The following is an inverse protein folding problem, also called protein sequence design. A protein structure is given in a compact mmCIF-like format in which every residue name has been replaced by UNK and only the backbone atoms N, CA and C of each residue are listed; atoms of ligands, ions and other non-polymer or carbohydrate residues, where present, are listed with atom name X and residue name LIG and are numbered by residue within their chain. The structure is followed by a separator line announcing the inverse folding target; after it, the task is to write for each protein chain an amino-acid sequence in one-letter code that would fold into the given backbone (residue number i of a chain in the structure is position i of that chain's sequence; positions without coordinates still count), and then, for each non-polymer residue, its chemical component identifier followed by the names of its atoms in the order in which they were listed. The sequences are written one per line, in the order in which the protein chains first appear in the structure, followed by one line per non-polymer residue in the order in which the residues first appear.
data_IF_541865106780
#
_entry.id   IF_541865106780
#
_cell.length_a   1.000
_cell.length_b   1.000
_cell.length_c   1.000
_cell.angle_alpha   90.00
_cell.angle_beta   90.00
_cell.angle_gamma   90.00
#
_symmetry.space_group_name_H-M   'P 1'
#
loop_
_entity.id
_entity.type
_entity.pdbx_description
1 polymer ?
#
# COMPACT_ATOMS: atom_id res chain seq x y z
N UNK A 1 38.14 -30.21 -32.97
CA UNK A 1 37.31 -29.05 -33.04
C UNK A 1 36.24 -29.24 -32.48
N UNK A 2 35.49 -29.81 -32.75
CA UNK A 2 33.52 -30.15 -32.14
C UNK A 2 33.74 -30.05 -30.73
N UNK A 3 34.60 -31.14 -29.55
CA UNK A 3 34.29 -31.37 -28.14
C UNK A 3 35.08 -29.87 -27.32
N UNK A 4 36.19 -29.22 -28.07
CA UNK A 4 36.55 -28.41 -27.12
C UNK A 4 35.53 -26.93 -27.05
N UNK A 5 35.02 -27.15 -28.70
CA UNK A 5 33.57 -25.99 -28.42
C UNK A 5 32.47 -26.37 -27.70
N UNK A 6 32.13 -27.62 -27.88
CA UNK A 6 31.34 -27.70 -26.91
C UNK A 6 31.05 -28.22 -25.39
N UNK A 7 32.34 -28.57 -25.15
CA UNK A 7 32.72 -28.11 -23.37
C UNK A 7 32.89 -26.88 -23.21
N UNK A 8 33.50 -25.91 -24.05
CA UNK A 8 33.59 -24.41 -23.71
C UNK A 8 32.24 -23.64 -23.90
N UNK A 9 31.17 -24.03 -24.17
CA UNK A 9 29.71 -23.75 -24.31
C UNK A 9 28.78 -24.25 -23.00
N UNK A 10 29.62 -25.82 -22.32
CA UNK A 10 28.64 -26.37 -21.63
C UNK A 10 29.19 -25.51 -20.33
N UNK A 11 30.87 -25.25 -20.17
CA UNK A 11 31.26 -24.56 -18.99
C UNK A 11 30.05 -23.22 -18.80
N UNK A 12 30.27 -22.31 -20.46
CA UNK A 12 29.29 -21.10 -20.43
C UNK A 12 27.96 -21.55 -19.68
N UNK A 13 27.42 -22.33 -20.17
CA UNK A 13 26.26 -22.18 -20.10
C UNK A 13 25.68 -22.57 -18.41
N UNK A 14 26.63 -23.52 -17.93
CA UNK A 14 26.57 -23.60 -16.35
C UNK A 14 27.20 -22.81 -15.78
N UNK A 15 27.84 -22.09 -16.09
CA UNK A 15 28.49 -20.43 -15.14
C UNK A 15 27.73 -19.38 -15.27
N UNK A 16 26.21 -19.39 -16.34
CA UNK A 16 25.16 -18.45 -16.94
C UNK A 16 24.13 -18.65 -15.61
N UNK A 17 23.95 -20.19 -15.56
CA UNK A 17 22.99 -20.69 -14.31
C UNK A 17 23.11 -20.29 -13.14
N UNK A 18 24.35 -20.53 -12.71
CA UNK A 18 24.82 -19.86 -11.43
C UNK A 18 25.16 -18.62 -10.79
N UNK A 19 25.18 -17.64 -12.20
CA UNK A 19 24.77 -16.21 -11.51
C UNK A 19 23.74 -16.41 -11.11
N UNK A 20 23.77 -14.94 -9.97
CA UNK A 20 23.12 -13.91 -9.35
C UNK A 20 22.67 -13.31 -9.30
N UNK A 21 23.54 -12.09 -10.27
CA UNK A 21 23.58 -10.98 -10.70
C UNK A 21 24.07 -10.49 -12.06
N UNK A 22 23.62 -9.41 -12.81
CA UNK A 22 23.95 -9.02 -13.74
C UNK A 22 25.32 -9.45 -14.14
N UNK A 23 26.30 -8.47 -13.49
CA UNK A 23 27.50 -8.27 -13.51
C UNK A 23 28.05 -9.80 -13.13
N UNK A 24 27.63 -10.78 -12.50
CA UNK A 24 28.16 -12.44 -12.39
C UNK A 24 28.12 -12.53 -13.76
N UNK A 25 27.09 -12.49 -14.54
CA UNK A 25 26.81 -12.69 -16.18
C UNK A 25 28.21 -12.31 -17.19
N UNK A 26 28.36 -10.73 -16.97
CA UNK A 26 29.79 -10.30 -17.62
C UNK A 26 30.99 -10.94 -17.34
N UNK A 27 31.31 -11.34 -16.65
CA UNK A 27 32.32 -12.03 -16.26
C UNK A 27 32.57 -13.58 -16.70
N UNK A 28 31.62 -14.05 -16.64
CA UNK A 28 30.86 -15.04 -17.42
C UNK A 28 31.33 -15.50 -18.75
N UNK A 29 31.09 -14.11 -18.76
CA UNK A 29 31.01 -14.21 -20.82
C UNK A 29 32.32 -13.97 -21.24
N UNK A 30 32.92 -12.77 -20.66
CA UNK A 30 34.61 -12.65 -20.79
C UNK A 30 35.33 -13.87 -20.83
N UNK A 31 34.68 -14.74 -19.50
CA UNK A 31 36.20 -15.61 -19.14
C UNK A 31 35.82 -16.81 -20.45
N UNK A 32 34.42 -17.29 -20.65
CA UNK A 32 33.81 -18.45 -21.96
C UNK A 32 33.37 -17.60 -22.96
N UNK A 33 32.64 -17.08 -23.43
CA UNK A 33 32.08 -16.60 -24.70
C UNK A 33 33.50 -16.34 -25.34
N UNK A 34 34.05 -15.31 -25.01
CA UNK A 34 34.94 -14.95 -26.11
C UNK A 34 35.82 -15.65 -26.77
N UNK A 35 36.28 -16.70 -26.39
CA UNK A 35 37.09 -18.01 -26.80
C UNK A 35 36.01 -18.90 -27.85
N UNK A 36 34.72 -18.46 -27.61
CA UNK A 36 34.07 -19.97 -28.72
C UNK A 36 33.17 -18.81 -29.76
N UNK A 37 33.14 -17.43 -30.04
CA UNK A 37 32.21 -16.29 -30.73
C UNK A 37 33.17 -15.29 -30.95
N UNK A 38 33.46 -14.99 -32.36
CA UNK A 38 33.86 -13.68 -32.21
C UNK A 38 32.77 -11.90 -32.15
N UNK A 39 33.04 -11.62 -31.18
CA UNK A 39 31.98 -10.71 -30.67
C UNK A 39 33.26 -9.85 -29.71
N UNK A 40 32.41 -8.37 -30.07
CA UNK A 40 32.90 -7.03 -29.20
C UNK A 40 31.79 -6.68 -28.27
N UNK A 41 30.49 -6.69 -28.86
CA UNK A 41 29.53 -6.47 -28.65
C UNK A 41 28.43 -7.32 -28.72
N UNK A 42 27.47 -7.62 -27.81
CA UNK A 42 25.99 -8.60 -27.69
C UNK A 42 24.68 -7.73 -27.06
N UNK A 43 24.18 -7.57 -27.82
CA UNK A 43 22.54 -6.86 -27.49
C UNK A 43 21.86 -8.06 -27.55
N UNK A 44 20.81 -8.18 -26.65
CA UNK A 44 19.27 -8.75 -26.52
C UNK A 44 18.22 -8.14 -26.70
N UNK A 45 17.46 -7.88 -27.83
CA UNK A 45 16.13 -7.47 -27.48
C UNK A 45 15.14 -8.29 -27.38
N UNK A 46 14.29 -8.53 -26.33
CA UNK A 46 13.06 -9.52 -25.88
C UNK A 46 12.16 -8.55 -26.09
N UNK A 47 11.09 -8.58 -26.71
CA UNK A 47 8.99 -8.73 -26.81
C UNK A 47 8.82 -9.48 -26.14
N UNK A 48 7.81 -8.98 -24.89
CA UNK A 48 7.03 -9.25 -23.82
C UNK A 48 6.29 -8.60 -23.29
N UNK A 49 4.50 -9.09 -23.99
CA UNK A 49 3.01 -7.95 -22.96
C UNK A 49 3.80 -6.60 -23.54
N UNK A 50 3.74 -6.23 -24.79
CA UNK A 50 4.34 -5.12 -25.62
C UNK A 50 5.31 -4.45 -25.08
N UNK A 51 6.37 -4.78 -24.04
CA UNK A 51 7.19 -4.04 -23.64
C UNK A 51 8.62 -4.93 -24.16
N UNK A 52 9.65 -3.69 -24.58
CA UNK A 52 10.81 -4.41 -25.34
C UNK A 52 11.84 -4.46 -23.97
N UNK A 53 12.82 -5.23 -23.45
CA UNK A 53 14.07 -5.59 -22.65
C UNK A 53 15.32 -5.57 -23.36
N UNK A 54 16.07 -4.46 -23.56
CA UNK A 54 17.22 -4.84 -23.98
C UNK A 54 18.46 -4.97 -22.87
N UNK A 55 19.03 -6.10 -23.25
CA UNK A 55 20.40 -6.45 -22.24
C UNK A 55 21.48 -6.46 -23.40
N UNK A 56 21.93 -5.19 -23.09
CA UNK A 56 23.40 -5.18 -23.82
C UNK A 56 24.97 -5.58 -23.36
N UNK A 57 25.63 -6.39 -23.42
CA UNK A 57 27.01 -6.60 -23.11
C UNK A 57 28.26 -6.17 -23.70
N UNK A 58 29.32 -5.30 -23.49
CA UNK A 58 30.64 -5.40 -23.69
C UNK A 58 31.62 -5.70 -22.96
N UNK A 59 32.64 -6.62 -22.93
CA UNK A 59 33.28 -7.25 -22.13
C UNK A 59 32.81 -7.64 -20.57
N UNK A 60 32.87 -6.79 -19.87
CA UNK A 60 32.21 -7.61 -18.35
C UNK A 60 31.16 -6.76 -17.72
N UNK A 61 30.92 -5.15 -18.77
CA UNK A 61 29.59 -4.64 -18.54
C UNK A 61 28.60 -5.01 -18.99
N UNK A 62 27.71 -5.33 -18.48
CA UNK A 62 26.13 -5.34 -18.59
C UNK A 62 25.00 -4.18 -18.51
N UNK A 63 24.30 -3.99 -19.43
CA UNK A 63 23.28 -2.49 -19.16
C UNK A 63 21.70 -3.73 -19.41
N UNK A 64 21.19 -2.37 -18.87
CA UNK A 64 19.66 -3.09 -18.84
C UNK A 64 18.89 -2.29 -19.18
N UNK A 65 18.15 -2.20 -20.62
CA UNK A 65 16.98 -1.02 -20.36
C UNK A 65 15.51 -1.31 -20.65
N UNK A 66 14.61 -0.72 -20.42
CA UNK A 66 13.50 -1.08 -20.80
C UNK A 66 13.20 0.25 -21.87
N UNK A 67 12.15 -0.72 -23.45
CA UNK A 67 12.33 0.36 -24.37
C UNK A 67 11.00 0.36 -24.89
N UNK A 68 10.23 1.08 -25.49
CA UNK A 68 9.01 0.97 -26.21
C UNK A 68 9.27 0.63 -27.81
N UNK A 69 8.94 -0.11 -28.29
CA UNK A 69 8.72 0.11 -29.82
C UNK A 69 9.01 1.41 -30.63
N UNK A 70 8.75 2.70 -30.06
CA UNK A 70 8.95 3.84 -30.87
C UNK A 70 10.53 4.31 -30.57
N UNK A 71 11.06 3.75 -29.81
CA UNK A 71 12.59 3.52 -29.57
C UNK A 71 13.87 2.49 -30.43
N UNK A 72 12.67 2.09 -31.13
CA UNK A 72 13.55 1.19 -32.05
C UNK A 72 14.37 1.44 -33.43
N UNK A 73 15.52 1.19 -33.89
CA UNK A 73 15.96 2.07 -35.09
C UNK A 73 15.33 1.63 -36.29
N UNK A 74 15.34 2.29 -36.89
CA UNK A 74 14.72 1.79 -38.28
C UNK A 74 15.06 0.01 -38.73
N UNK A 75 16.91 -0.35 -38.78
CA UNK A 75 17.39 -1.47 -38.87
C UNK A 75 16.46 -2.68 -38.03
N UNK A 76 16.56 -2.26 -36.77
CA UNK A 76 15.40 -2.67 -36.17
C UNK A 76 14.18 -3.14 -36.25
N UNK A 77 13.33 -2.52 -36.74
CA UNK A 77 12.32 -2.17 -37.33
C UNK A 77 11.91 -3.13 -38.09
N UNK A 78 12.68 -2.92 -39.03
CA UNK A 78 12.55 -3.60 -40.29
C UNK A 78 13.01 -5.09 -40.30
N UNK A 79 13.65 -5.40 -39.49
CA UNK A 79 14.02 -6.92 -38.69
C UNK A 79 13.15 -7.32 -37.94
N UNK A 80 12.49 -6.48 -37.46
CA UNK A 80 11.08 -7.14 -36.46
C UNK A 80 10.07 -7.75 -37.09
N UNK A 81 10.07 -6.34 -38.05
CA UNK A 81 9.17 -6.76 -39.36
C UNK A 81 8.74 -8.02 -40.39
N UNK A 82 9.78 -7.82 -41.04
CA UNK A 82 10.81 -8.65 -42.45
C UNK A 82 11.16 -10.23 -41.51
N UNK A 83 11.47 -10.50 -40.59
CA UNK A 83 12.48 -11.80 -40.25
C UNK A 83 13.71 -11.34 -40.80
N UNK A 84 14.14 -10.81 -41.24
CA UNK A 84 15.16 -10.86 -42.40
C UNK A 84 16.51 -10.81 -41.45
N UNK A 85 17.35 -11.49 -41.52
CA UNK A 85 18.58 -11.36 -40.76
C UNK A 85 19.29 -9.81 -41.51
N UNK A 86 20.22 -8.84 -40.59
CA UNK A 86 20.57 -7.64 -40.96
C UNK A 86 22.09 -7.90 -40.87
N UNK A 87 22.92 -7.27 -41.72
CA UNK A 87 24.37 -7.22 -41.68
C UNK A 87 24.47 -5.93 -42.30
N UNK A 88 25.30 -4.62 -41.70
CA UNK A 88 25.54 -3.48 -42.16
C UNK A 88 26.57 -2.89 -41.56
N UNK A 89 27.87 -2.47 -42.14
CA UNK A 89 28.91 -1.19 -41.52
C UNK A 89 27.84 -0.27 -40.55
N UNK A 90 26.97 -0.04 -41.00
CA UNK A 90 26.13 1.06 -39.53
C UNK A 90 25.95 0.71 -38.36
N UNK A 91 26.88 0.98 -37.52
CA UNK A 91 26.76 0.55 -36.07
C UNK A 91 26.42 1.52 -35.59
N UNK A 92 24.70 1.58 -34.55
CA UNK A 92 24.30 2.58 -33.71
C UNK A 92 25.83 2.98 -33.00
N UNK A 93 25.07 4.39 -32.26
CA UNK A 93 26.31 4.82 -31.59
C UNK A 93 26.00 4.98 -29.67
N UNK A 94 24.73 4.04 -30.10
CA UNK A 94 24.47 3.61 -28.48
C UNK A 94 24.38 2.06 -28.29
N UNK A 95 24.75 1.74 -29.07
CA UNK A 95 25.00 0.14 -28.85
C UNK A 95 25.93 -0.03 -27.55
N UNK A 96 25.73 -0.79 -26.65
CA UNK A 96 25.94 -1.10 -25.81
C UNK A 96 26.69 0.33 -24.79
N UNK A 97 25.34 1.28 -24.89
CA UNK A 97 25.25 2.78 -24.22
C UNK A 97 26.35 3.45 -24.32
N UNK A 98 27.08 3.36 -25.86
CA UNK A 98 28.35 3.53 -26.09
C UNK A 98 29.97 3.69 -26.20
N UNK A 99 29.48 2.61 -25.09
CA UNK A 99 31.12 2.19 -24.64
C UNK A 99 32.07 1.68 -25.27
N UNK A 100 31.53 1.20 -26.90
CA UNK A 100 32.06 0.14 -27.91
C UNK A 100 32.88 1.73 -28.36
N UNK A 101 34.16 1.16 -28.46
CA UNK A 101 34.99 2.00 -29.03
C UNK A 101 35.44 1.55 -30.79
N UNK A 102 34.94 1.81 -31.62
CA UNK A 102 34.78 1.38 -33.10
C UNK A 102 36.33 1.73 -34.14
N UNK A 103 37.30 2.75 -33.06
CA UNK A 103 38.16 2.85 -33.42
C UNK A 103 39.58 2.05 -33.63
N UNK A 104 38.90 0.65 -32.38
CA UNK A 104 40.05 -0.06 -32.29
C UNK A 104 39.77 -1.49 -33.33
N UNK A 105 38.75 -1.68 -34.07
CA UNK A 105 37.77 -2.45 -34.28
C UNK A 105 38.70 -2.47 -35.82
N UNK A 106 38.51 -4.05 -36.44
CA UNK A 106 39.41 -4.06 -38.01
C UNK A 106 38.09 -4.17 -38.67
N UNK A 107 37.42 -3.49 -39.65
CA UNK A 107 36.27 -3.61 -40.46
C UNK A 107 34.90 -4.28 -39.78
N UNK A 108 34.44 -3.57 -38.38
CA UNK A 108 33.29 -3.79 -37.95
C UNK A 108 32.39 -3.94 -38.65
N UNK A 109 31.59 -4.85 -38.23
CA UNK A 109 30.20 -5.59 -39.30
C UNK A 109 29.02 -5.25 -37.96
N UNK A 110 27.86 -5.20 -37.92
CA UNK A 110 26.55 -5.87 -36.91
C UNK A 110 25.80 -6.77 -37.89
N UNK A 111 25.72 -7.21 -37.06
CA UNK A 111 24.86 -8.86 -36.99
C UNK A 111 23.68 -8.64 -36.08
N UNK A 112 22.64 -9.10 -36.88
CA UNK A 112 21.39 -9.11 -36.24
C UNK A 112 20.03 -9.96 -37.19
N UNK A 113 19.73 -10.68 -36.05
CA UNK A 113 18.96 -12.00 -36.36
C UNK A 113 17.75 -11.83 -35.41
N UNK A 114 16.62 -12.48 -36.21
CA UNK A 114 14.75 -12.38 -35.13
C UNK A 114 14.83 -13.79 -35.05
N UNK A 115 14.61 -14.25 -33.43
CA UNK A 115 14.95 -15.63 -33.21
C UNK A 115 13.22 -15.57 -32.64
N UNK A 116 12.50 -16.30 -33.15
CA UNK A 116 11.21 -16.48 -32.81
C UNK A 116 10.87 -17.59 -31.84
N UNK A 117 10.93 -17.56 -30.83
CA UNK A 117 10.23 -18.30 -29.33
C UNK A 117 8.62 -18.67 -28.95
N UNK A 118 8.27 -20.16 -28.48
CA UNK A 118 6.56 -20.16 -28.47
C UNK A 118 6.21 -18.50 -27.57
N UNK A 119 6.75 -18.04 -26.50
CA UNK A 119 6.27 -17.40 -26.00
C UNK A 119 6.67 -15.72 -26.58
N UNK A 120 7.76 -15.26 -26.73
CA UNK A 120 8.30 -14.15 -27.20
C UNK A 120 9.04 -14.10 -28.74
N UNK A 121 9.24 -12.82 -29.03
CA UNK A 121 9.81 -12.89 -30.02
C UNK A 121 11.39 -11.64 -29.40
N UNK A 122 12.50 -12.97 -30.14
CA UNK A 122 13.95 -12.28 -29.83
C UNK A 122 14.89 -11.75 -30.38
N UNK A 123 15.35 -10.49 -30.64
CA UNK A 123 16.21 -9.95 -31.68
C UNK A 123 17.63 -9.80 -30.87
N UNK A 124 18.70 -10.70 -31.75
CA UNK A 124 20.00 -10.61 -31.14
C UNK A 124 20.67 -9.94 -32.32
N UNK A 125 21.72 -9.14 -31.54
CA UNK A 125 22.15 -8.37 -32.13
C UNK A 125 23.95 -8.35 -31.68
N UNK A 126 24.68 -8.66 -32.94
CA UNK A 126 26.39 -9.04 -32.74
C UNK A 126 27.10 -8.26 -33.13
N UNK A 127 28.13 -7.31 -32.78
CA UNK A 127 29.42 -6.90 -33.48
C UNK A 127 30.25 -7.32 -33.26
N UNK A 128 30.76 -8.06 -34.92
CA UNK A 128 32.04 -8.82 -34.85
C UNK A 128 32.69 -7.60 -35.88
N UNK A 129 34.53 -8.04 -36.01
CA UNK A 129 35.46 -7.50 -36.85
C UNK A 129 36.08 -8.36 -37.60
N UNK A 130 36.94 -8.41 -38.56
CA UNK A 130 37.41 -9.22 -39.48
C UNK A 130 38.60 -9.96 -39.19
N UNK A 131 39.41 -10.16 -37.51
CA UNK A 131 40.10 -10.63 -36.91
C UNK A 131 39.65 -12.26 -36.96
N UNK A 132 38.37 -12.36 -36.55
CA UNK A 132 37.98 -13.78 -36.67
C UNK A 132 36.55 -13.95 -37.17
N UNK A 133 36.47 -14.47 -38.74
CA UNK A 133 35.22 -14.48 -39.22
C UNK A 133 34.33 -15.25 -38.72
N UNK A 134 33.05 -14.64 -38.62
CA UNK A 134 32.25 -15.33 -37.86
C UNK A 134 31.39 -15.92 -39.43
N UNK A 135 31.28 -17.18 -39.01
CA UNK A 135 30.49 -18.13 -39.80
C UNK A 135 29.48 -18.90 -40.08
N UNK A 136 28.98 -19.20 -40.51
CA UNK A 136 27.16 -19.84 -40.42
C UNK A 136 27.45 -21.12 -39.41
N UNK A 137 28.61 -21.90 -38.70
CA UNK A 137 28.24 -22.72 -37.05
C UNK A 137 28.22 -21.15 -36.13
N UNK A 138 28.89 -20.37 -36.16
CA UNK A 138 28.76 -19.52 -34.86
C UNK A 138 27.36 -19.18 -34.52
N UNK A 139 26.83 -19.24 -35.61
CA UNK A 139 25.27 -18.71 -35.62
C UNK A 139 24.54 -19.80 -34.81
N UNK A 140 24.61 -21.25 -34.80
CA UNK A 140 23.93 -22.40 -33.67
C UNK A 140 24.58 -21.85 -32.15
N UNK A 141 25.96 -21.42 -32.02
CA UNK A 141 26.16 -21.31 -30.89
C UNK A 141 25.77 -20.13 -30.45
N UNK A 142 25.82 -19.22 -31.00
CA UNK A 142 24.91 -17.55 -30.71
C UNK A 142 23.44 -18.08 -30.85
N UNK A 143 22.35 -18.39 -30.90
CA UNK A 143 21.50 -18.98 -30.97
C UNK A 143 20.99 -19.86 -29.50
N UNK A 144 21.71 -20.52 -29.07
CA UNK A 144 22.59 -21.37 -27.94
C UNK A 144 22.65 -20.50 -26.31
N UNK A 145 23.45 -19.59 -26.51
CA UNK A 145 24.21 -19.03 -25.42
C UNK A 145 23.23 -17.81 -25.77
N UNK A 146 22.35 -16.89 -27.04
CA UNK A 146 20.99 -16.46 -26.62
C UNK A 146 19.56 -16.63 -25.87
N UNK A 147 19.42 -18.25 -25.99
CA UNK A 147 18.40 -18.74 -24.94
C UNK A 147 19.19 -18.95 -23.32
N UNK A 148 20.57 -19.35 -23.64
CA UNK A 148 20.66 -19.19 -22.07
C UNK A 148 20.76 -17.52 -21.07
N UNK A 149 20.61 -16.63 -22.01
CA UNK A 149 20.88 -15.32 -21.51
C UNK A 149 19.59 -14.99 -21.62
N UNK A 150 18.54 -15.14 -22.30
CA UNK A 150 17.06 -15.08 -22.70
C UNK A 150 16.59 -15.72 -20.90
N UNK A 151 16.67 -17.05 -21.07
CA UNK A 151 16.23 -17.63 -19.85
C UNK A 151 16.92 -17.13 -18.40
N UNK A 152 18.16 -16.32 -18.44
CA UNK A 152 19.19 -16.10 -16.81
C UNK A 152 18.68 -14.79 -16.89
N UNK A 153 18.43 -13.67 -17.59
CA UNK A 153 17.80 -12.42 -17.69
C UNK A 153 16.11 -12.30 -17.06
N UNK A 154 15.41 -13.30 -18.11
CA UNK A 154 14.02 -13.41 -17.19
C UNK A 154 14.03 -13.94 -15.50
N UNK A 155 14.79 -14.81 -15.19
CA UNK A 155 15.01 -15.36 -13.95
C UNK A 155 15.26 -14.26 -12.82
N UNK A 156 16.45 -13.78 -13.13
CA UNK A 156 16.85 -12.45 -12.78
C UNK A 156 16.66 -11.42 -12.46
N UNK A 157 15.86 -10.80 -13.61
CA UNK A 157 14.44 -10.21 -13.66
C UNK A 157 13.29 -9.80 -12.65
N UNK A 158 12.43 -10.91 -12.48
CA UNK A 158 11.56 -12.01 -11.90
C UNK A 158 12.23 -11.92 -10.71
N UNK A 159 13.25 -12.26 -10.28
CA UNK A 159 13.63 -12.38 -9.09
C UNK A 159 13.51 -10.79 -8.08
N UNK A 160 13.90 -9.86 -9.43
CA UNK A 160 14.15 -8.34 -8.46
C UNK A 160 12.83 -7.68 -8.71
N UNK A 161 11.45 -7.87 -9.43
CA UNK A 161 10.05 -7.45 -9.17
C UNK A 161 9.27 -8.36 -7.93
N UNK A 162 9.89 -9.47 -8.17
CA UNK A 162 9.07 -10.35 -6.79
C UNK A 162 10.05 -9.68 -5.15
N UNK A 163 11.22 -9.34 -5.44
CA UNK A 163 11.74 -8.51 -4.18
C UNK A 163 11.55 -6.98 -4.07
N UNK A 164 10.80 -6.33 -4.97
CA UNK A 164 10.87 -5.11 -4.77
C UNK A 164 9.01 -5.39 -4.20
N UNK A 165 8.15 -6.32 -4.97
CA UNK A 165 6.65 -6.59 -4.63
C UNK A 165 6.46 -6.87 -2.79
N UNK A 166 8.11 -7.90 -2.77
CA UNK A 166 7.29 -7.98 -1.07
C UNK A 166 8.15 -6.79 -0.25
N UNK A 167 8.77 -6.26 -0.47
CA UNK A 167 9.16 -4.65 0.25
C UNK A 167 8.15 -3.98 0.59
N UNK A 168 7.27 -3.72 -0.45
CA UNK A 168 6.19 -2.77 -0.77
C UNK A 168 5.34 -3.54 0.46
N UNK A 169 5.16 -4.65 0.21
CA UNK A 169 4.00 -5.22 0.96
C UNK A 169 4.39 -5.31 2.30
N UNK A 170 5.72 -5.86 2.89
CA UNK A 170 6.09 -5.37 4.09
C UNK A 170 5.46 -4.44 4.93
N UNK A 171 5.84 -3.05 3.76
CA UNK A 171 5.91 -1.89 3.98
C UNK A 171 4.57 -1.05 4.66
N UNK A 172 3.41 -1.93 3.40
CA UNK A 172 2.11 -1.55 3.76
C UNK A 172 1.32 -2.03 4.93
N UNK A 173 1.28 -3.34 5.41
CA UNK A 173 2.04 -4.92 6.37
C UNK A 173 1.74 -3.41 7.61
N UNK A 174 3.08 -3.07 8.03
CA UNK A 174 3.46 -2.45 9.26
C UNK A 174 2.84 -1.24 9.28
N UNK A 175 2.60 -0.50 8.17
CA UNK A 175 1.00 0.99 8.39
C UNK A 175 0.28 0.45 8.81
N UNK A 176 -0.69 -0.49 8.51
CA UNK A 176 -1.82 -1.66 8.60
C UNK A 176 -1.23 -1.81 10.13
N UNK A 177 -0.70 -2.24 10.72
CA UNK A 177 -0.50 -2.52 12.01
C UNK A 177 -0.99 -1.44 13.21
N UNK A 178 0.32 -0.42 12.60
CA UNK A 178 0.29 0.83 13.27
C UNK A 178 -1.01 2.03 13.43
N UNK A 179 -1.80 1.92 12.50
CA UNK A 179 -2.85 2.49 12.27
C UNK A 179 -3.97 1.33 12.67
N UNK A 180 -4.22 -0.02 13.11
CA UNK A 180 -4.78 -0.58 13.76
C UNK A 180 -4.30 -0.42 15.53
N UNK A 181 -3.09 -0.22 15.70
CA UNK A 181 -3.04 0.15 17.07
C UNK A 181 -3.39 1.59 17.87
N UNK A 182 -3.39 2.22 16.79
CA UNK A 182 -3.74 3.85 17.26
C UNK A 182 -5.23 3.78 17.10
N UNK A 183 -6.17 3.33 15.91
CA UNK A 183 -7.23 2.86 16.37
C UNK A 183 -7.84 1.98 17.59
N UNK A 184 -7.04 1.45 18.15
CA UNK A 184 -7.13 0.29 19.42
C UNK A 184 -7.58 0.95 20.38
N UNK A 185 -6.19 2.00 20.79
CA UNK A 185 -6.20 3.31 21.68
C UNK A 185 -7.11 4.27 21.51
N UNK A 186 -7.65 4.48 20.93
CA UNK A 186 -8.96 5.73 20.11
C UNK A 186 -10.41 4.68 20.68
N UNK A 187 -10.55 3.45 20.26
CA UNK A 187 -11.71 2.95 20.78
C UNK A 187 -11.95 2.93 22.13
N UNK A 188 -10.77 2.19 22.52
CA UNK A 188 -10.74 2.15 24.09
C UNK A 188 -10.38 3.60 24.95
N UNK A 189 -10.29 4.70 24.53
CA UNK A 189 -10.25 5.84 25.17
C UNK A 189 -12.18 6.26 24.99
N UNK A 190 -12.33 6.20 23.82
CA UNK A 190 -13.86 6.19 23.45
C UNK A 190 -14.85 5.46 24.51
N UNK A 191 -14.49 4.38 24.57
CA UNK A 191 -15.60 3.74 25.61
C UNK A 191 -15.15 4.07 26.80
N UNK A 192 -14.20 4.27 27.63
CA UNK A 192 -13.92 5.06 29.04
C UNK A 192 -14.24 6.33 29.26
N UNK A 193 -14.23 6.72 28.35
CA UNK A 193 -15.06 8.51 27.92
C UNK A 193 -17.05 8.33 28.32
N UNK A 194 -17.52 7.15 27.52
CA UNK A 194 -18.48 6.95 27.02
C UNK A 194 -19.14 6.19 28.38
N UNK A 195 -18.30 5.09 29.07
CA UNK A 195 -18.65 4.93 30.84
C UNK A 195 -18.97 6.08 31.22
N UNK A 196 -17.76 6.73 31.60
CA UNK A 196 -17.81 8.00 32.80
C UNK A 196 -19.09 9.17 32.83
N UNK A 197 -19.38 9.15 31.42
CA UNK A 197 -20.38 9.99 30.80
C UNK A 197 -21.59 9.40 31.10
N UNK A 198 -21.94 8.53 30.64
CA UNK A 198 -23.16 7.30 30.91
C UNK A 198 -23.54 7.36 32.78
N UNK A 199 -22.58 6.91 33.61
CA UNK A 199 -22.02 6.84 35.27
C UNK A 199 -22.78 7.92 35.93
N UNK A 200 -22.19 9.46 35.25
CA UNK A 200 -22.86 10.70 35.39
C UNK A 200 -24.07 11.10 35.25
N UNK A 201 -24.71 10.56 34.01
CA UNK A 201 -25.93 10.85 33.48
C UNK A 201 -26.86 9.87 34.28
N UNK A 202 -26.27 8.33 34.49
CA UNK A 202 -27.64 7.66 35.38
C UNK A 202 -27.89 8.41 36.95
N UNK A 203 -26.46 9.09 37.50
CA UNK A 203 -26.60 9.59 38.92
C UNK A 203 -27.45 10.80 38.55
N UNK A 204 -27.11 11.67 37.58
CA UNK A 204 -27.99 12.69 37.16
C UNK A 204 -29.68 12.51 37.40
N UNK A 205 -30.12 11.30 36.55
CA UNK A 205 -31.47 10.70 36.34
C UNK A 205 -31.79 10.70 37.48
N UNK A 206 -30.89 9.88 38.72
CA UNK A 206 -31.86 9.23 40.09
C UNK A 206 -31.99 10.25 40.59
N UNK A 207 -30.70 11.65 40.79
CA UNK A 207 -31.53 12.98 41.29
C UNK A 207 -32.74 13.25 41.13
N UNK A 208 -32.74 13.43 39.91
CA UNK A 208 -34.30 14.25 38.52
C UNK A 208 -35.54 13.28 39.38
N UNK A 209 -35.38 11.99 39.22
CA UNK A 209 -36.25 11.39 39.57
C UNK A 209 -36.94 11.67 41.44
N UNK A 210 -35.84 11.64 41.73
CA UNK A 210 -36.37 11.56 43.40
C UNK A 210 -36.92 13.14 43.90
N UNK A 211 -36.44 14.11 43.02
CA UNK A 211 -37.05 15.75 43.27
C UNK A 211 -38.40 15.49 42.37
N UNK A 212 -38.84 15.08 41.23
CA UNK A 212 -40.15 14.80 40.81
C UNK A 212 -41.01 13.87 41.62
N UNK A 213 -40.37 12.86 42.23
CA UNK A 213 -41.16 11.98 43.89
C UNK A 213 -41.83 13.24 44.35
N UNK A 214 -41.11 13.97 45.00
CA UNK A 214 -41.55 14.64 46.00
C UNK A 214 -42.64 16.33 45.77
N UNK A 215 -42.06 16.39 43.99
CA UNK A 215 -43.05 17.26 43.65
C UNK A 215 -44.26 16.51 43.30
N UNK A 216 -44.55 15.35 42.86
CA UNK A 216 -45.83 14.82 42.07
C UNK A 216 -46.67 14.25 43.66
N UNK A 217 -46.39 13.77 44.36
CA UNK A 217 -46.62 13.16 45.70
C UNK A 217 -46.56 14.51 46.99
N UNK A 218 -45.81 14.68 47.47
CA UNK A 218 -45.70 15.37 48.84
C UNK A 218 -46.03 16.90 48.54
N UNK A 219 -45.68 17.46 47.34
CA UNK A 219 -46.52 18.66 47.21
C UNK A 219 -48.29 18.84 46.59
N UNK A 220 -48.70 17.98 45.77
CA UNK A 220 -50.25 17.88 45.35
C UNK A 220 -51.17 17.41 46.30
N UNK A 221 -50.21 16.39 47.32
CA UNK A 221 -51.65 15.98 48.89
C UNK A 221 -51.83 17.30 49.28
N UNK A 222 -51.36 18.59 50.42
CA UNK A 222 -51.66 19.40 50.55
C UNK A 222 -52.06 20.03 49.93
N UNK A 223 -52.18 20.29 48.52
CA UNK A 223 -52.44 20.87 47.48
C UNK A 223 -54.05 20.95 47.15
N UNK A 224 -53.95 19.36 47.00
CA UNK A 224 -55.36 18.68 47.16
C UNK A 224 -56.44 19.08 48.09
N UNK A 225 -55.98 18.75 49.61
CA UNK A 225 -56.55 19.43 50.89
C UNK A 225 -56.95 20.94 50.75
N UNK A 226 -55.75 21.71 50.37
CA UNK A 226 -56.07 23.32 50.40
C UNK A 226 -57.78 23.71 49.40
N UNK A 227 -57.50 23.03 48.21
CA UNK A 227 -58.60 22.89 47.08
C UNK A 227 -59.89 22.26 47.93
N UNK A 228 -60.23 21.01 48.23
CA UNK A 228 -60.83 20.74 48.57
C UNK A 228 -61.88 21.58 50.13
N UNK A 229 -60.58 22.12 50.84
CA UNK A 229 -61.15 23.00 52.01
C UNK A 229 -61.96 24.04 51.34
N UNK A 230 -61.13 24.66 49.83
CA UNK A 230 -61.83 25.92 49.61
C UNK A 230 -63.11 25.79 48.85
N UNK A 231 -63.01 24.48 48.27
CA UNK A 231 -64.43 24.16 48.00
C UNK A 231 -65.58 23.83 48.86
N UNK A 232 -65.33 23.37 50.07
CA UNK A 232 -66.12 23.44 51.32
C UNK A 232 -66.81 24.93 52.47
N UNK A 233 -66.03 25.61 51.87
CA UNK A 233 -66.21 27.56 52.34
C UNK A 233 -67.67 27.56 51.75
N UNK A 234 -67.75 27.06 50.49
CA UNK A 234 -69.24 27.67 49.81
C UNK A 234 -70.52 26.89 49.99
N UNK A 235 -70.21 25.79 50.92
CA UNK A 235 -71.09 25.10 51.85
C UNK A 235 -71.54 25.06 53.16
N UNK A 236 -70.61 25.73 54.14
CA UNK A 236 -70.67 25.91 55.49
C UNK A 236 -70.85 27.06 55.86
N UNK A 237 -71.49 27.34 57.05
CA UNK A 237 -71.82 28.77 57.50
C UNK A 237 -70.15 29.61 58.17
N UNK A 238 -70.81 31.01 58.12
CA UNK A 238 -69.32 31.47 58.61
C UNK A 238 -68.82 31.15 59.53
N UNK A 239 -69.44 30.89 61.19
CA UNK A 239 -68.90 30.00 62.39
C UNK A 239 -68.54 28.98 62.34
N UNK A 240 -68.98 27.88 61.70
CA UNK A 240 -68.59 26.31 61.08
C UNK A 240 -67.08 26.87 60.63
N UNK A 241 -67.40 27.34 59.24
CA UNK A 241 -65.74 27.79 58.33
C UNK A 241 -64.68 28.13 59.30
N UNK A 242 -65.24 28.90 60.30
CA UNK A 242 -63.90 29.65 60.94
C UNK A 242 -63.02 29.04 61.84
N UNK A 243 -64.12 28.19 62.87
CA UNK A 243 -63.73 27.04 63.80
C UNK A 243 -62.80 25.87 63.60
N UNK A 244 -63.64 25.16 61.86
CA UNK A 244 -63.22 23.72 61.55
C UNK A 244 -62.01 23.86 60.73
N UNK A 245 -62.49 24.80 59.67
CA UNK A 245 -62.11 25.09 58.31
C UNK A 245 -60.71 25.79 58.10
N UNK A 246 -61.14 26.90 58.82
CA UNK A 246 -59.57 28.00 59.01
C UNK A 246 -58.40 27.44 59.91
N UNK A 247 -58.87 26.14 60.68
CA UNK A 247 -57.48 26.11 61.32
C UNK A 247 -56.93 24.49 60.24
N UNK A 248 -57.67 23.89 59.83
CA UNK A 248 -57.20 22.61 58.47
C UNK A 248 -56.23 23.63 57.61
N UNK A 249 -56.73 24.88 56.66
CA UNK A 249 -56.40 25.37 55.97
C UNK A 249 -55.24 25.82 56.41
N UNK A 250 -54.71 26.43 56.95
CA UNK A 250 -54.05 26.87 57.63
C UNK A 250 -52.66 25.76 57.73
N UNK A 251 -53.14 24.83 58.78
CA UNK A 251 -52.28 23.48 58.51
C UNK A 251 -51.44 23.13 56.89
N UNK A 252 -52.61 22.87 56.25
CA UNK A 252 -52.34 22.72 55.05
C UNK A 252 -51.09 23.35 54.23
N UNK A 253 -51.25 24.80 54.38
CA UNK A 253 -50.62 25.80 53.57
C UNK A 253 -49.34 25.77 54.62
N UNK A 254 -49.18 25.17 55.51
CA UNK A 254 -47.87 25.44 56.34
C UNK A 254 -47.02 24.24 56.15
N UNK A 255 -47.65 22.85 55.82
CA UNK A 255 -47.09 21.75 55.20
C UNK A 255 -46.70 21.99 53.80
N UNK A 256 -47.63 22.70 52.91
CA UNK A 256 -47.16 23.22 51.80
C UNK A 256 -46.43 24.00 51.48
N UNK A 257 -45.77 25.03 52.57
CA UNK A 257 -44.58 25.96 52.54
C UNK A 257 -43.54 25.06 53.07
N UNK A 258 -43.39 24.05 53.87
CA UNK A 258 -42.05 23.35 54.12
C UNK A 258 -41.55 22.30 53.29
N UNK A 259 -42.68 21.89 52.90
CA UNK A 259 -42.15 20.74 51.36
C UNK A 259 -41.69 21.40 50.52
N UNK A 260 -42.47 22.56 49.99
CA UNK A 260 -41.72 23.63 48.77
C UNK A 260 -40.22 24.22 49.32
N UNK A 261 -39.91 24.16 50.35
CA UNK A 261 -38.69 24.83 51.00
C UNK A 261 -37.84 23.90 51.13
N UNK A 262 -38.37 22.33 51.36
CA UNK A 262 -37.58 21.26 51.30
C UNK A 262 -36.92 20.74 49.69
N UNK A 263 -38.00 21.10 49.12
CA UNK A 263 -37.40 20.90 47.31
C UNK A 263 -36.88 21.56 46.88
N UNK A 264 -36.81 23.36 47.30
CA UNK A 264 -35.82 24.57 46.90
C UNK A 264 -34.75 24.55 47.44
N UNK A 265 -34.29 24.13 48.87
CA UNK A 265 -33.56 23.29 49.32
C UNK A 265 -32.32 22.53 49.07
N UNK A 266 -33.29 21.16 48.10
CA UNK A 266 -32.72 20.43 47.30
C UNK A 266 -31.92 20.80 46.09
N UNK A 267 -33.05 21.26 45.32
CA UNK A 267 -32.51 21.60 43.99
C UNK A 267 -31.22 22.98 44.16
N UNK A 268 -31.05 23.84 45.43
CA UNK A 268 -30.53 25.10 45.24
C UNK A 268 -28.91 24.01 46.10
N UNK A 269 -28.72 23.20 46.52
CA UNK A 269 -27.67 22.20 47.03
C UNK A 269 -27.06 21.52 45.83
N UNK A 270 -27.87 20.64 45.28
CA UNK A 270 -27.41 20.48 43.90
C UNK A 270 -27.18 21.65 42.64
N UNK A 271 -27.28 22.49 43.02
CA UNK A 271 -27.08 23.82 41.96
C UNK A 271 -25.39 24.26 42.10
N UNK A 272 -25.22 24.04 43.65
CA UNK A 272 -23.90 24.90 43.99
C UNK A 272 -23.45 23.39 44.04
N UNK A 273 -23.29 22.29 44.09
CA UNK A 273 -22.53 20.95 44.18
C UNK A 273 -22.12 20.78 42.51
N UNK A 274 -22.80 21.25 41.64
CA UNK A 274 -22.66 21.39 40.15
C UNK A 274 -21.50 22.17 39.47
N UNK A 275 -21.40 23.81 40.02
CA UNK A 275 -20.64 24.40 39.90
C UNK A 275 -19.92 24.26 40.49
N UNK A 276 -19.43 23.90 41.74
CA UNK A 276 -18.10 23.29 42.24
C UNK A 276 -17.50 22.27 41.79
N UNK A 277 -17.76 21.51 40.56
CA UNK A 277 -17.24 20.66 39.95
C UNK A 277 -17.13 21.00 38.59
N UNK A 278 -17.53 21.60 38.40
CA UNK A 278 -17.43 22.45 37.11
C UNK A 278 -16.26 23.36 36.47
N UNK A 279 -15.58 24.45 38.00
CA UNK A 279 -14.69 25.02 38.18
C UNK A 279 -13.06 23.79 38.50
#
# INVERSE_FOLDING_TARGET
MYRITYEAYSKFANGINRCSNFPEIGKVVEKHLKYILNFHVIKLLIEKDNKLMEYSLCGNDIWFKQKNVEDLNEDELNLAKTGIPIRTSNIPKDIANGKLDLSKLKNPHLWSWLFNKDDHKMIVSLVADEERVFTSKDIEILKLAADCFDAKFKELNLKREIAKKNRILQGALTTIQQQNDEINKINKNQKEIIQKRTEEIVKKNEKLLKISVLNAHNVKEPLSRIQGIIELFDLMDDESCRQELLPRLKSSVKEMDEIVREVIGVASRELIELKAKNK
#
